data_IF_071050362651
#
_entry.id   IF_071050362651
#
_cell.length_a   1.000
_cell.length_b   1.000
_cell.length_c   1.000
_cell.angle_alpha   90.00
_cell.angle_beta   90.00
_cell.angle_gamma   90.00
#
_symmetry.space_group_name_H-M   'P 1'
#
loop_
_entity.id
_entity.type
_entity.pdbx_description
1 polymer ?
#
# COMPACT_ATOMS: atom_id res chain seq x y z
N UNK A 1 -59.62 92.26 -7.73
CA UNK A 1 -58.90 91.91 -9.76
C UNK A 1 -57.90 91.36 -8.94
N UNK A 2 -57.10 90.31 -9.62
CA UNK A 2 -57.71 89.16 -10.17
C UNK A 2 -57.80 87.74 -9.67
N UNK A 3 -58.22 86.84 -9.87
CA UNK A 3 -58.26 85.60 -10.12
C UNK A 3 -57.07 85.27 -11.13
N UNK A 4 -56.19 84.37 -11.05
CA UNK A 4 -56.70 82.82 -11.58
C UNK A 4 -56.24 81.90 -11.66
N UNK A 5 -56.91 81.25 -11.03
CA UNK A 5 -57.06 79.55 -11.34
C UNK A 5 -55.88 79.21 -12.09
N UNK A 6 -55.46 77.31 -11.40
CA UNK A 6 -55.19 76.42 -11.91
C UNK A 6 -55.19 75.37 -10.88
N UNK A 7 -55.90 74.54 -10.69
CA UNK A 7 -55.58 73.14 -10.56
C UNK A 7 -55.88 72.12 -12.26
N UNK A 8 -55.28 71.12 -12.15
CA UNK A 8 -55.06 69.90 -11.55
C UNK A 8 -53.51 69.04 -11.99
N UNK A 9 -53.12 68.36 -11.01
CA UNK A 9 -53.12 66.99 -11.68
C UNK A 9 -52.32 65.70 -10.89
N UNK A 10 -52.93 64.83 -10.08
CA UNK A 10 -52.01 63.82 -9.84
C UNK A 10 -51.09 62.97 -10.77
N UNK A 11 -49.96 62.79 -10.33
CA UNK A 11 -48.85 61.87 -11.18
C UNK A 11 -48.51 61.27 -10.05
N UNK A 12 -48.83 60.11 -9.62
CA UNK A 12 -48.04 58.74 -9.13
C UNK A 12 -46.93 58.44 -9.38
N UNK A 13 -45.65 58.76 -8.83
CA UNK A 13 -44.56 58.01 -9.14
C UNK A 13 -45.10 56.39 -8.70
N UNK A 14 -45.38 55.95 -9.81
CA UNK A 14 -45.51 54.26 -10.13
C UNK A 14 -43.76 54.00 -9.36
N UNK A 15 -44.76 53.09 -8.27
CA UNK A 15 -43.43 51.49 -7.82
C UNK A 15 -43.57 50.49 -8.42
N UNK A 16 -42.59 50.91 -10.06
CA UNK A 16 -42.22 49.83 -10.76
C UNK A 16 -41.11 49.10 -10.03
N UNK A 17 -40.82 48.29 -8.71
CA UNK A 17 -40.46 47.26 -8.77
C UNK A 17 -40.20 46.69 -9.59
N UNK A 18 -39.51 46.17 -10.43
CA UNK A 18 -39.34 45.28 -11.86
C UNK A 18 -39.19 44.00 -10.55
N UNK A 19 -40.17 42.79 -11.20
CA UNK A 19 -39.83 41.64 -10.06
C UNK A 19 -38.11 41.29 -10.36
N UNK A 20 -37.32 41.40 -9.39
CA UNK A 20 -36.10 40.50 -9.55
C UNK A 20 -35.90 39.45 -10.29
N UNK A 21 -36.32 39.00 -11.59
CA UNK A 21 -36.06 37.61 -12.01
C UNK A 21 -34.97 36.81 -11.17
N UNK A 22 -36.12 36.12 -10.22
CA UNK A 22 -35.20 34.77 -9.32
C UNK A 22 -34.78 34.15 -9.85
N UNK A 23 -33.71 33.26 -10.21
CA UNK A 23 -32.40 32.66 -11.37
C UNK A 23 -33.26 31.62 -11.34
N UNK A 24 -33.77 31.69 -12.39
CA UNK A 24 -34.48 30.32 -13.59
C UNK A 24 -33.98 29.28 -12.88
N UNK A 25 -34.97 28.72 -11.85
CA UNK A 25 -35.11 26.89 -10.87
C UNK A 25 -34.75 26.22 -12.28
N UNK A 26 -34.73 26.16 -13.14
CA UNK A 26 -33.86 25.14 -14.09
C UNK A 26 -32.63 25.09 -13.68
N UNK A 27 -31.81 26.53 -14.38
CA UNK A 27 -30.53 26.87 -14.12
C UNK A 27 -29.70 26.38 -12.66
N UNK A 28 -30.48 26.70 -11.68
CA UNK A 28 -29.95 26.56 -10.32
C UNK A 28 -29.81 24.76 -10.40
N UNK A 29 -30.98 24.18 -10.95
CA UNK A 29 -30.96 22.72 -10.72
C UNK A 29 -29.63 22.38 -11.82
N UNK A 30 -29.26 22.82 -12.61
CA UNK A 30 -28.73 22.27 -13.39
C UNK A 30 -26.86 22.52 -12.80
N UNK A 31 -27.12 23.54 -12.07
CA UNK A 31 -25.35 24.03 -10.86
C UNK A 31 -25.31 22.82 -9.80
N UNK A 32 -26.64 22.27 -9.18
CA UNK A 32 -27.03 21.15 -8.34
C UNK A 32 -26.18 20.32 -8.71
N UNK A 33 -26.79 19.81 -9.97
CA UNK A 33 -26.32 18.51 -10.46
C UNK A 33 -24.76 18.51 -11.09
N UNK A 34 -24.55 19.50 -11.91
CA UNK A 34 -22.78 19.68 -11.86
C UNK A 34 -22.19 19.60 -10.91
N UNK A 35 -22.55 19.93 -9.89
CA UNK A 35 -21.70 19.98 -8.34
C UNK A 35 -21.88 18.65 -8.02
N UNK A 36 -23.03 18.25 -7.37
CA UNK A 36 -22.76 16.49 -7.23
C UNK A 36 -22.04 15.57 -7.91
N UNK A 37 -22.12 15.54 -9.69
CA UNK A 37 -21.71 14.94 -9.97
C UNK A 37 -19.68 15.47 -10.18
N UNK A 38 -19.54 16.35 -9.93
CA UNK A 38 -17.86 16.61 -9.16
C UNK A 38 -17.27 16.47 -8.48
N UNK A 39 -18.64 16.62 -7.17
CA UNK A 39 -18.37 15.73 -6.21
C UNK A 39 -18.03 14.54 -6.06
N UNK A 40 -18.68 14.12 -6.84
CA UNK A 40 -19.01 12.20 -6.60
C UNK A 40 -17.91 12.02 -7.62
N UNK A 41 -17.25 12.50 -8.49
CA UNK A 41 -15.67 12.31 -9.34
C UNK A 41 -14.72 12.34 -8.32
N UNK A 42 -14.81 13.22 -7.65
CA UNK A 42 -13.83 13.52 -6.34
C UNK A 42 -13.40 12.24 -5.16
N UNK A 43 -14.82 12.43 -4.43
CA UNK A 43 -14.93 10.83 -3.96
C UNK A 43 -14.44 9.84 -4.43
N UNK A 44 -14.83 9.43 -5.76
CA UNK A 44 -14.62 8.26 -6.33
C UNK A 44 -12.65 8.03 -6.51
N UNK A 45 -12.32 9.59 -7.33
CA UNK A 45 -10.90 9.66 -7.31
C UNK A 45 -9.94 9.63 -6.70
N UNK A 46 -10.55 10.34 -5.25
CA UNK A 46 -9.88 10.26 -3.56
C UNK A 46 -9.74 8.87 -3.19
N UNK A 47 -11.23 8.11 -3.22
CA UNK A 47 -10.96 6.84 -3.16
C UNK A 47 -10.41 5.87 -3.64
N UNK A 48 -9.86 5.73 -5.04
CA UNK A 48 -9.29 5.47 -5.66
C UNK A 48 -7.78 5.38 -5.63
N UNK A 49 -7.33 6.48 -5.36
CA UNK A 49 -6.15 6.66 -4.83
C UNK A 49 -5.84 6.72 -3.33
N UNK A 50 -6.85 6.25 -2.51
CA UNK A 50 -6.63 5.78 -1.59
C UNK A 50 -6.31 4.42 -1.17
N UNK A 51 -7.03 3.76 -2.21
CA UNK A 51 -7.20 2.08 -2.07
C UNK A 51 -6.05 1.46 -3.18
N UNK A 52 -5.43 2.79 -3.96
CA UNK A 52 -3.95 2.51 -4.70
C UNK A 52 -3.11 2.23 -4.24
N UNK A 53 -2.98 3.60 -2.99
CA UNK A 53 -1.90 3.64 -2.04
C UNK A 53 -1.82 2.49 -0.90
N UNK A 54 -2.84 1.96 -0.55
CA UNK A 54 -3.08 1.10 0.48
C UNK A 54 -2.83 -0.27 -0.26
N UNK A 55 -3.25 -0.81 -1.04
CA UNK A 55 -2.13 -1.63 -2.04
C UNK A 55 -1.24 -1.32 -2.53
N UNK A 56 -0.58 -0.45 -2.81
CA UNK A 56 0.54 -0.12 -3.27
C UNK A 56 2.08 0.47 -2.84
N UNK A 57 1.88 0.38 -0.62
CA UNK A 57 2.97 0.55 0.06
C UNK A 57 3.27 -0.55 0.54
N UNK A 58 4.22 -0.84 0.34
CA UNK A 58 5.23 -1.84 0.96
C UNK A 58 6.23 -1.28 2.14
N UNK A 59 5.74 -0.06 2.49
CA UNK A 59 6.37 0.91 3.71
C UNK A 59 5.69 0.23 5.00
N UNK A 60 4.77 -0.49 4.62
CA UNK A 60 3.89 -1.01 5.86
C UNK A 60 4.41 -2.86 6.30
N UNK A 61 5.22 -3.07 5.46
CA UNK A 61 5.31 -4.68 5.43
C UNK A 61 6.17 -4.78 5.75
N UNK A 62 6.28 -6.09 6.74
CA UNK A 62 6.74 -6.58 7.92
C UNK A 62 8.23 -7.32 6.85
N UNK A 63 9.61 -6.95 7.35
CA UNK A 63 10.89 -6.60 6.82
C UNK A 63 11.03 -8.36 6.70
N UNK A 64 10.58 -9.16 7.75
CA UNK A 64 10.58 -10.46 7.61
C UNK A 64 9.63 -10.67 6.28
N UNK A 65 8.40 -10.48 6.01
CA UNK A 65 7.78 -11.02 4.61
C UNK A 65 8.64 -10.32 3.67
N UNK A 66 8.96 -9.67 3.37
CA UNK A 66 10.21 -8.53 2.35
C UNK A 66 11.47 -9.62 2.24
N UNK A 67 11.93 -9.93 3.28
CA UNK A 67 13.02 -11.37 3.70
C UNK A 67 12.71 -12.93 2.74
N UNK A 68 10.71 -12.97 3.50
CA UNK A 68 10.86 -14.51 2.30
C UNK A 68 10.71 -14.37 1.17
N UNK A 69 10.03 -13.17 0.27
CA UNK A 69 10.05 -12.64 -0.85
C UNK A 69 11.50 -12.92 -1.58
N UNK A 70 12.48 -12.52 -0.57
CA UNK A 70 13.80 -12.49 -1.68
C UNK A 70 14.29 -13.49 -0.83
N UNK A 71 13.75 -14.63 -0.52
CA UNK A 71 14.30 -16.06 -0.05
C UNK A 71 14.87 -17.41 -0.73
N UNK A 72 13.85 -17.13 -2.35
CA UNK A 72 14.30 -17.92 -3.12
C UNK A 72 15.56 -18.39 -3.39
N UNK A 73 16.70 -17.80 -3.16
CA UNK A 73 17.50 -17.97 -3.58
C UNK A 73 18.50 -19.12 -2.22
N UNK A 74 17.84 -19.19 -0.92
CA UNK A 74 18.07 -20.09 0.40
C UNK A 74 17.57 -21.34 -0.12
N UNK A 75 16.96 -21.60 -0.80
CA UNK A 75 16.32 -23.04 -1.01
C UNK A 75 16.84 -23.73 -1.79
N UNK A 76 18.04 -23.03 -2.67
CA UNK A 76 19.07 -23.87 -3.36
C UNK A 76 20.22 -24.41 -2.68
N UNK A 77 20.24 -23.75 -1.18
CA UNK A 77 21.51 -24.02 -0.50
C UNK A 77 22.44 -24.87 -0.49
N UNK A 78 21.47 -26.65 -0.66
CA UNK A 78 22.47 -27.60 -0.83
C UNK A 78 22.98 -28.00 -2.06
N UNK A 79 22.32 -27.69 -3.21
CA UNK A 79 22.81 -27.98 -4.38
C UNK A 79 23.47 -26.96 -5.44
N UNK A 80 22.41 -25.83 -5.41
CA UNK A 80 22.77 -24.80 -6.28
C UNK A 80 23.56 -23.80 -6.12
N UNK A 81 23.31 -22.60 -6.66
CA UNK A 81 24.65 -21.33 -6.89
C UNK A 81 25.02 -20.95 -5.27
N UNK A 82 26.13 -20.44 -4.72
CA UNK A 82 26.72 -20.18 -3.48
C UNK A 82 26.00 -18.84 -3.23
N UNK A 83 25.34 -18.47 -2.35
CA UNK A 83 24.83 -16.93 -2.03
C UNK A 83 25.64 -16.35 -1.74
N UNK A 84 25.74 -15.08 -2.43
CA UNK A 84 26.84 -14.07 -1.73
C UNK A 84 26.56 -13.62 0.05
N UNK A 85 27.84 -13.42 0.53
CA UNK A 85 28.11 -13.01 1.98
C UNK A 85 26.71 -11.54 2.27
N UNK A 86 26.66 -10.56 1.05
CA UNK A 86 26.38 -9.44 1.40
C UNK A 86 24.70 -9.62 1.60
N UNK A 87 23.98 -10.75 0.52
CA UNK A 87 23.04 -11.03 0.47
C UNK A 87 22.53 -11.81 1.65
N UNK A 88 23.34 -12.67 2.41
CA UNK A 88 22.86 -13.41 3.78
C UNK A 88 23.22 -12.33 5.09
N UNK A 89 24.14 -11.05 4.50
CA UNK A 89 23.50 -9.88 5.43
C UNK A 89 22.51 -9.60 5.83
N UNK A 90 22.05 -9.06 4.24
CA UNK A 90 20.95 -8.51 4.40
C UNK A 90 19.49 -8.80 4.59
N UNK A 91 19.29 -10.55 4.56
CA UNK A 91 18.45 -11.68 4.57
C UNK A 91 18.44 -11.26 6.32
N UNK A 92 19.56 -11.60 6.73
CA UNK A 92 19.45 -11.59 8.31
C UNK A 92 18.93 -10.43 9.13
N UNK A 93 19.56 -9.14 8.19
CA UNK A 93 19.19 -7.80 9.00
C UNK A 93 17.72 -7.89 8.70
N UNK A 94 16.95 -8.04 7.57
CA UNK A 94 15.38 -8.22 7.45
C UNK A 94 14.83 -9.19 8.43
N UNK A 95 15.21 -10.29 8.57
CA UNK A 95 14.56 -11.00 9.29
C UNK A 95 14.81 -11.04 11.18
N UNK A 96 16.01 -10.03 11.28
CA UNK A 96 16.18 -9.48 12.60
C UNK A 96 15.43 -8.20 13.09
N UNK A 97 15.15 -7.78 11.62
CA UNK A 97 13.88 -6.35 11.99
C UNK A 97 12.23 -6.45 11.74
N UNK A 98 12.00 -8.25 11.39
CA UNK A 98 10.65 -8.59 11.40
C UNK A 98 9.98 -7.94 12.80
N UNK A 99 8.92 -7.84 12.70
CA UNK A 99 7.97 -7.85 14.00
C UNK A 99 7.36 -9.01 14.73
N UNK A 100 7.56 -10.05 13.46
CA UNK A 100 6.99 -11.26 13.83
C UNK A 100 7.94 -12.02 14.52
N UNK A 101 8.27 -12.15 15.70
CA UNK A 101 9.32 -13.34 16.20
C UNK A 101 9.41 -14.20 16.38
N UNK A 102 8.49 -15.39 15.67
CA UNK A 102 8.81 -16.77 14.78
C UNK A 102 9.46 -16.29 13.69
N UNK A 103 8.87 -15.46 13.15
CA UNK A 103 9.32 -15.62 11.43
C UNK A 103 11.03 -14.74 11.60
N UNK A 104 11.54 -14.07 12.37
CA UNK A 104 12.34 -13.92 12.78
C UNK A 104 13.25 -14.56 13.09
N UNK A 105 13.11 -15.46 13.97
CA UNK A 105 13.75 -17.03 14.40
C UNK A 105 14.17 -17.62 13.58
N UNK A 106 12.90 -18.13 12.88
CA UNK A 106 12.84 -19.36 11.66
C UNK A 106 14.12 -18.40 10.62
N UNK A 107 13.79 -17.18 10.26
CA UNK A 107 14.68 -16.86 9.12
C UNK A 107 15.87 -17.35 9.24
N UNK A 108 16.53 -16.08 10.52
CA UNK A 108 17.61 -16.36 10.92
C UNK A 108 18.66 -17.70 11.51
N UNK A 109 17.64 -18.74 11.45
CA UNK A 109 17.67 -19.98 11.35
C UNK A 109 18.31 -20.44 10.40
N UNK A 110 17.25 -20.07 9.19
CA UNK A 110 17.45 -20.92 7.91
C UNK A 110 18.78 -20.42 7.45
N UNK A 111 18.96 -18.54 7.18
CA UNK A 111 20.18 -18.24 6.55
C UNK A 111 21.65 -18.68 7.30
N UNK A 112 21.37 -18.75 8.84
CA UNK A 112 22.88 -18.89 9.56
C UNK A 112 23.28 -20.45 9.05
N UNK A 113 22.28 -21.25 8.67
CA UNK A 113 22.36 -22.69 8.33
C UNK A 113 22.82 -22.89 6.58
N UNK A 114 22.35 -22.05 5.86
CA UNK A 114 22.81 -21.72 4.73
C UNK A 114 24.06 -21.15 4.38
N UNK A 115 24.78 -20.74 5.23
CA UNK A 115 26.06 -19.98 5.73
C UNK A 115 26.74 -20.99 5.84
N UNK A 116 26.85 -21.72 6.96
CA UNK A 116 27.40 -23.26 7.46
C UNK A 116 27.62 -24.21 6.27
N UNK A 117 26.45 -24.00 5.37
CA UNK A 117 26.62 -25.44 4.25
C UNK A 117 27.49 -25.01 3.13
N UNK A 118 27.24 -23.76 3.30
CA UNK A 118 28.18 -22.94 1.91
C UNK A 118 30.08 -22.79 2.00
N UNK A 119 30.26 -22.50 3.78
CA UNK A 119 31.40 -22.33 4.22
C UNK A 119 31.97 -23.74 4.30
N UNK A 120 31.40 -25.08 4.34
CA UNK A 120 31.64 -26.45 4.14
C UNK A 120 31.09 -27.04 3.05
N UNK A 121 31.12 -26.32 1.77
CA UNK A 121 31.05 -27.09 0.36
C UNK A 121 32.07 -27.33 0.11
N UNK A 122 32.50 -28.58 -0.15
CA UNK A 122 33.54 -29.23 -1.16
C UNK A 122 34.47 -30.07 0.31
N UNK A 123 33.54 -30.26 1.73
CA UNK A 123 34.23 -31.17 2.44
C UNK A 123 32.96 -32.17 2.40
N UNK A 124 33.64 -33.84 2.42
CA UNK A 124 32.54 -34.46 2.80
C UNK A 124 32.97 -34.96 4.09
N UNK A 125 33.40 -34.69 5.08
CA UNK A 125 33.34 -35.07 6.34
C UNK A 125 31.75 -34.98 7.24
N UNK A 126 31.82 -35.90 8.14
CA UNK A 126 30.44 -35.72 8.71
C UNK A 126 29.73 -34.63 9.68
N UNK A 127 30.67 -33.63 9.65
CA UNK A 127 30.51 -32.19 10.13
C UNK A 127 29.17 -31.76 9.16
N UNK A 128 29.93 -31.45 7.45
CA UNK A 128 29.38 -31.51 6.02
C UNK A 128 27.51 -31.62 6.41
N UNK A 129 27.64 -33.09 6.69
CA UNK A 129 26.64 -34.04 6.12
C UNK A 129 25.77 -33.85 7.65
N UNK A 130 25.81 -33.67 8.30
CA UNK A 130 24.86 -33.13 10.04
C UNK A 130 24.70 -31.56 8.86
N UNK A 131 24.78 -30.65 8.62
CA UNK A 131 24.87 -29.82 8.15
C UNK A 131 23.44 -29.41 7.37
N UNK A 132 23.84 -30.58 6.10
CA UNK A 132 22.80 -30.72 5.44
C UNK A 132 21.41 -30.97 5.96
N UNK A 133 21.85 -32.04 6.45
CA UNK A 133 20.70 -32.64 7.40
C UNK A 133 19.50 -32.07 8.31
N UNK A 134 20.47 -31.00 8.85
CA UNK A 134 19.78 -29.57 9.81
C UNK A 134 19.19 -28.83 8.93
N UNK A 135 19.62 -28.28 7.71
CA UNK A 135 18.96 -27.72 7.03
C UNK A 135 17.60 -28.02 6.15
N UNK A 136 17.61 -30.02 6.08
CA UNK A 136 16.53 -30.02 5.45
C UNK A 136 15.36 -30.27 6.59
N UNK A 137 15.83 -30.10 7.93
CA UNK A 137 15.21 -30.51 8.81
C UNK A 137 14.49 -29.07 8.96
N UNK A 138 14.87 -27.91 8.64
CA UNK A 138 14.22 -26.54 9.28
C UNK A 138 13.58 -25.98 7.88
N UNK A 139 14.42 -26.10 7.37
CA UNK A 139 13.08 -25.66 5.39
C UNK A 139 12.04 -26.05 5.54
N UNK A 140 10.80 -26.90 5.94
CA UNK A 140 9.49 -27.15 5.99
C UNK A 140 8.52 -25.88 7.06
N UNK A 141 9.65 -25.74 7.76
CA UNK A 141 9.28 -24.46 8.97
C UNK A 141 9.24 -23.26 8.44
N UNK A 142 10.66 -23.26 7.60
CA UNK A 142 10.85 -21.96 6.90
C UNK A 142 9.73 -21.28 6.23
N UNK A 143 9.52 -22.73 5.44
CA UNK A 143 8.24 -22.39 3.99
C UNK A 143 7.08 -22.19 4.91
N UNK A 144 6.69 -22.85 5.89
CA UNK A 144 5.19 -22.90 6.50
C UNK A 144 5.85 -21.60 7.26
N UNK A 145 6.18 -20.77 7.98
CA UNK A 145 6.44 -19.44 7.69
C UNK A 145 5.90 -18.46 7.25
N UNK A 146 6.80 -18.10 6.07
CA UNK A 146 6.48 -17.50 4.97
C UNK A 146 5.13 -18.10 4.73
N UNK A 147 4.95 -18.91 4.10
CA UNK A 147 3.39 -18.94 3.88
C UNK A 147 2.27 -18.90 4.40
N UNK A 148 2.36 -18.65 6.04
CA UNK A 148 1.36 -17.80 6.93
C UNK A 148 1.38 -16.62 6.55
N UNK A 149 2.23 -15.63 6.00
CA UNK A 149 2.46 -14.23 5.54
C UNK A 149 1.67 -14.45 4.07
N UNK A 150 1.22 -15.33 3.55
CA UNK A 150 1.07 -15.40 1.73
C UNK A 150 2.42 -15.27 1.17
N UNK A 151 3.27 -15.42 1.41
CA UNK A 151 4.13 -15.81 0.97
C UNK A 151 4.63 -16.76 0.26
N UNK A 152 4.52 -17.46 -0.77
CA UNK A 152 5.18 -18.85 -1.57
C UNK A 152 6.53 -18.58 -1.85
N UNK A 153 8.12 -19.05 -1.37
CA UNK A 153 8.91 -19.70 -1.04
C UNK A 153 9.55 -20.51 -2.28
N UNK A 154 9.46 -20.17 -3.72
CA UNK A 154 9.82 -21.07 -4.55
C UNK A 154 11.39 -21.39 -5.26
N UNK A 155 12.20 -22.87 -4.57
CA UNK A 155 13.42 -22.52 -5.19
C UNK A 155 13.76 -23.27 -5.78
#
# INVERSE_FOLDING_TARGET
MTDPHADPAPTGTGTTTAPAAGPDPRRRRRVVVVAAALLGLLLVGAGAVVAYRSFASPADEDSGVRACRSSGVLLRGEQGPVVPREKLVELTELFQASADPQLAKVGVTMVGQVERVQRLRGETGPGAELYRQTLRQILPDFVAACGKHGVTVEG
#
